data_IF_874068268934
#
_entry.id   IF_874068268934
#
_cell.length_a   1.000
_cell.length_b   1.000
_cell.length_c   1.000
_cell.angle_alpha   90.00
_cell.angle_beta   90.00
_cell.angle_gamma   90.00
#
_symmetry.space_group_name_H-M   'P 1'
#
loop_
_entity.id
_entity.type
_entity.pdbx_description
1 polymer ?
#
# COMPACT_ATOMS: atom_id res chain seq x y z
N UNK A 1 22.90 10.39 -18.13
CA UNK A 1 22.25 10.03 -17.40
C UNK A 1 20.76 10.05 -17.62
N UNK A 2 19.25 9.10 -18.20
CA UNK A 2 18.48 9.63 -18.44
C UNK A 2 17.35 10.82 -17.21
N UNK A 3 16.22 11.65 -17.84
CA UNK A 3 15.75 12.50 -16.96
C UNK A 3 15.35 12.04 -15.99
N UNK A 4 14.52 11.01 -16.19
CA UNK A 4 14.06 10.36 -14.60
C UNK A 4 15.26 9.88 -13.86
N UNK A 5 16.22 9.58 -13.90
CA UNK A 5 17.13 8.63 -13.46
C UNK A 5 18.00 10.08 -13.07
N UNK A 6 18.32 11.01 -13.30
CA UNK A 6 18.62 11.99 -12.56
C UNK A 6 18.32 12.84 -11.55
N UNK A 7 16.87 12.82 -11.81
CA UNK A 7 16.04 13.31 -10.43
C UNK A 7 15.65 12.41 -9.56
N UNK A 8 15.90 10.58 -9.88
CA UNK A 8 16.30 9.67 -8.61
C UNK A 8 17.14 9.86 -8.04
N UNK A 9 18.14 10.26 -8.50
CA UNK A 9 19.44 10.40 -7.78
C UNK A 9 19.42 11.29 -6.87
N UNK A 10 18.88 12.53 -7.14
CA UNK A 10 18.91 13.87 -6.19
C UNK A 10 18.10 13.29 -5.14
N UNK A 11 16.75 12.87 -5.79
CA UNK A 11 15.70 12.74 -4.20
C UNK A 11 16.24 11.46 -3.06
N UNK A 12 17.32 10.91 -4.06
CA UNK A 12 17.45 9.33 -2.78
C UNK A 12 18.90 9.72 -2.42
N UNK A 13 19.64 10.92 -2.14
CA UNK A 13 20.77 11.09 -1.45
C UNK A 13 20.59 11.28 0.25
N UNK A 14 21.37 10.14 0.71
CA UNK A 14 21.81 10.20 2.05
C UNK A 14 21.74 11.74 2.96
N UNK A 15 22.58 12.07 2.38
CA UNK A 15 22.81 13.69 2.81
C UNK A 15 21.57 14.49 2.61
N UNK A 16 20.87 14.67 4.27
CA UNK A 16 19.61 15.52 3.32
C UNK A 16 19.84 17.38 3.60
N UNK A 17 20.95 17.50 3.64
CA UNK A 17 21.61 19.17 3.32
C UNK A 17 21.41 19.32 1.41
N UNK A 18 21.95 18.05 0.85
CA UNK A 18 22.33 17.74 -0.68
C UNK A 18 20.90 17.44 -1.25
N UNK A 19 19.81 17.09 -0.75
CA UNK A 19 18.55 16.13 -0.84
C UNK A 19 17.87 17.61 -1.76
N UNK A 20 17.02 17.37 -3.38
CA UNK A 20 16.72 17.85 -3.56
C UNK A 20 14.91 18.68 -2.22
N UNK A 21 14.92 19.46 -2.19
CA UNK A 21 13.35 20.15 -1.91
C UNK A 21 12.55 20.08 -2.95
N UNK A 22 11.17 20.16 -2.35
CA UNK A 22 9.94 19.91 -3.01
C UNK A 22 9.93 20.88 -3.94
N UNK A 23 10.39 22.11 -4.13
CA UNK A 23 10.57 23.34 -4.80
C UNK A 23 11.39 22.94 -5.95
N UNK A 24 12.87 22.46 -6.02
CA UNK A 24 13.93 21.77 -6.78
C UNK A 24 13.32 20.85 -8.02
N UNK A 25 12.02 19.64 -6.94
CA UNK A 25 11.91 18.75 -7.71
C UNK A 25 10.66 18.96 -8.58
N UNK A 26 9.63 20.40 -8.41
CA UNK A 26 8.85 20.53 -9.21
C UNK A 26 9.58 21.76 -10.28
N UNK A 27 10.72 22.16 -10.12
CA UNK A 27 11.47 23.36 -11.01
C UNK A 27 12.08 21.95 -12.30
N UNK A 28 12.61 20.80 -12.23
CA UNK A 28 13.36 19.55 -12.52
C UNK A 28 12.69 19.54 -13.73
N UNK A 29 13.15 19.13 -14.99
CA UNK A 29 12.83 19.50 -16.18
C UNK A 29 11.44 18.38 -16.35
N UNK A 30 11.82 16.65 -15.98
CA UNK A 30 10.81 15.54 -15.73
C UNK A 30 9.53 16.47 -15.50
N UNK A 31 10.20 16.67 -14.47
CA UNK A 31 8.39 17.04 -14.12
C UNK A 31 7.96 18.10 -14.70
N UNK A 32 8.41 19.36 -14.73
CA UNK A 32 8.18 20.46 -15.21
C UNK A 32 7.27 21.00 -16.47
N UNK A 33 7.96 19.26 -17.31
CA UNK A 33 8.00 19.42 -19.13
C UNK A 33 6.94 18.47 -19.30
N UNK A 34 5.70 18.47 -19.05
CA UNK A 34 4.91 17.27 -19.29
C UNK A 34 5.18 16.39 -20.95
N UNK A 35 5.66 16.86 -22.00
CA UNK A 35 6.27 16.41 -22.98
C UNK A 35 7.82 15.54 -23.37
N UNK A 36 8.50 15.71 -21.65
CA UNK A 36 9.61 14.61 -21.54
C UNK A 36 9.27 13.66 -21.20
N UNK A 37 8.25 13.24 -20.70
CA UNK A 37 7.69 12.21 -19.85
C UNK A 37 7.19 11.36 -21.47
N UNK A 38 7.83 10.25 -21.31
CA UNK A 38 7.58 9.23 -22.39
C UNK A 38 6.36 8.43 -22.07
N UNK A 39 5.38 8.56 -22.99
CA UNK A 39 4.41 7.67 -22.52
C UNK A 39 4.45 5.81 -23.14
N UNK A 40 5.54 5.49 -23.04
CA UNK A 40 6.26 4.16 -23.47
C UNK A 40 5.32 3.58 -22.39
N UNK A 41 4.51 1.98 -23.19
CA UNK A 41 4.48 1.27 -22.07
C UNK A 41 5.60 0.52 -21.80
N UNK A 42 5.85 0.39 -20.24
CA UNK A 42 6.99 -0.37 -19.54
C UNK A 42 6.58 -1.99 -19.13
N UNK A 43 6.40 -2.86 -20.34
CA UNK A 43 5.95 -4.40 -19.69
C UNK A 43 6.82 -4.79 -18.68
N UNK A 44 8.28 -4.71 -18.74
CA UNK A 44 8.98 -5.09 -17.50
C UNK A 44 8.49 -4.63 -16.13
N UNK A 45 8.77 -3.19 -16.00
CA UNK A 45 7.99 -2.73 -14.65
C UNK A 45 6.70 -3.43 -14.32
N UNK A 46 6.08 -3.29 -15.36
CA UNK A 46 4.38 -3.88 -14.73
C UNK A 46 4.53 -5.12 -13.90
N UNK A 47 5.17 -6.38 -14.82
CA UNK A 47 5.66 -7.78 -14.80
C UNK A 47 6.04 -7.42 -13.14
N UNK A 48 7.16 -7.00 -12.73
CA UNK A 48 8.09 -6.56 -11.26
C UNK A 48 7.55 -6.21 -10.27
N UNK A 49 6.16 -5.06 -10.93
CA UNK A 49 5.68 -4.49 -9.87
C UNK A 49 4.63 -5.57 -9.37
N UNK A 50 3.91 -6.58 -9.95
CA UNK A 50 3.22 -7.67 -9.49
C UNK A 50 4.18 -8.64 -8.88
N UNK A 51 5.11 -8.85 -9.11
CA UNK A 51 6.49 -9.57 -7.83
C UNK A 51 6.36 -9.07 -6.97
N UNK A 52 6.54 -7.84 -6.99
CA UNK A 52 7.06 -6.82 -5.48
C UNK A 52 5.49 -6.76 -4.62
N UNK A 53 4.45 -6.38 -5.28
CA UNK A 53 2.93 -6.78 -4.46
C UNK A 53 2.95 -8.22 -4.07
N UNK A 54 3.07 -8.81 -4.75
CA UNK A 54 3.08 -10.35 -4.21
C UNK A 54 3.70 -10.36 -3.16
N UNK A 55 5.14 -9.79 -3.13
CA UNK A 55 6.00 -10.67 -2.09
C UNK A 55 5.68 -9.42 -0.88
N UNK A 56 5.26 -8.27 -0.70
CA UNK A 56 4.55 -7.31 0.26
C UNK A 56 3.54 -8.06 1.01
N UNK A 57 2.65 -8.50 0.00
CA UNK A 57 1.01 -8.82 1.06
C UNK A 57 2.09 -10.11 1.74
N UNK A 58 2.59 -11.17 0.67
CA UNK A 58 3.14 -12.40 1.84
C UNK A 58 4.08 -11.96 3.03
N UNK A 59 4.58 -11.36 2.82
CA UNK A 59 5.57 -10.58 4.25
C UNK A 59 4.50 -9.97 5.07
N UNK A 60 3.83 -9.30 4.94
CA UNK A 60 2.53 -9.09 5.94
C UNK A 60 1.73 -10.23 6.15
N UNK A 61 1.13 -10.93 5.90
CA UNK A 61 0.60 -12.31 5.89
C UNK A 61 1.63 -12.96 7.27
N UNK A 62 2.93 -13.04 6.86
CA UNK A 62 3.69 -13.49 7.69
C UNK A 62 3.67 -13.11 8.73
N UNK A 63 3.75 -11.69 8.77
CA UNK A 63 4.09 -10.93 10.10
C UNK A 63 3.18 -11.09 10.97
N UNK A 64 1.83 -11.06 10.13
CA UNK A 64 0.41 -11.32 11.08
C UNK A 64 0.17 -12.95 12.02
N UNK A 65 0.40 -13.68 10.86
CA UNK A 65 0.62 -14.70 11.46
C UNK A 65 1.44 -14.80 12.99
N UNK A 66 2.91 -14.69 12.61
CA UNK A 66 3.83 -14.69 14.03
C UNK A 66 3.19 -13.72 15.19
N UNK A 67 2.66 -12.77 14.88
CA UNK A 67 1.86 -11.91 15.87
C UNK A 67 0.61 -12.31 16.57
N UNK A 68 0.17 -13.03 15.84
CA UNK A 68 -1.05 -13.91 16.46
C UNK A 68 -0.74 -15.05 17.35
N UNK A 69 0.40 -15.99 16.78
CA UNK A 69 1.30 -16.93 17.49
C UNK A 69 2.13 -16.51 18.91
N UNK A 70 2.53 -15.04 18.51
CA UNK A 70 3.18 -14.85 19.92
C UNK A 70 2.43 -14.27 21.08
N UNK A 71 0.89 -13.46 20.29
CA UNK A 71 -0.18 -13.47 21.31
C UNK A 71 -0.68 -15.17 22.23
N UNK A 72 -1.14 -15.96 21.22
CA UNK A 72 -1.60 -17.11 21.70
C UNK A 72 -0.72 -17.45 22.85
N UNK A 73 0.73 -17.70 22.43
CA UNK A 73 1.85 -18.10 23.33
C UNK A 73 1.96 -17.13 24.83
N UNK A 74 0.96 -16.06 24.62
CA UNK A 74 1.38 -15.30 25.69
C UNK A 74 0.09 -15.20 26.53
N UNK A 75 -0.96 -15.75 26.14
CA UNK A 75 -2.59 -16.23 26.78
C UNK A 75 -2.78 -17.71 27.31
N UNK A 76 -1.65 -18.43 27.01
CA UNK A 76 -1.44 -19.53 27.64
C UNK A 76 -0.31 -19.40 28.77
N UNK A 77 0.50 -18.48 29.08
CA UNK A 77 1.58 -18.16 29.65
C UNK A 77 0.91 -16.88 31.32
N UNK A 78 0.21 -16.48 30.41
CA UNK A 78 -1.34 -15.28 31.54
C UNK A 78 -2.40 -15.83 31.96
N UNK A 79 -2.39 -17.34 31.62
CA UNK A 79 -3.84 -18.13 32.14
C UNK A 79 -4.06 -19.07 32.56
N UNK A 80 -3.95 -19.22 34.12
CA UNK A 80 -4.59 -20.19 34.67
C UNK A 80 -5.21 -19.85 36.22
N UNK A 81 -6.96 -19.01 36.35
CA UNK A 81 -7.42 -18.74 37.36
C UNK A 81 -8.20 -20.40 37.43
N UNK A 82 -8.88 -21.28 37.48
CA UNK A 82 -9.37 -22.15 38.00
C UNK A 82 -11.08 -21.80 37.31
N UNK A 83 -11.46 -21.98 36.64
CA UNK A 83 -13.16 -22.01 36.65
C UNK A 83 -13.83 -23.15 35.42
N UNK A 84 -14.68 -23.78 36.21
CA UNK A 84 -15.40 -24.82 35.55
C UNK A 84 -16.65 -24.64 34.14
N UNK A 85 -16.67 -25.94 33.49
CA UNK A 85 -17.68 -25.48 32.20
C UNK A 85 -18.76 -25.38 32.55
N UNK A 86 -19.66 -24.71 32.07
CA UNK A 86 -20.79 -24.39 31.80
C UNK A 86 -21.32 -24.49 30.11
N UNK A 87 -22.37 -25.13 29.94
CA UNK A 87 -22.81 -25.42 28.68
C UNK A 87 -23.07 -24.45 27.52
N UNK A 88 -23.64 -24.80 26.39
CA UNK A 88 -23.17 -23.84 25.45
C UNK A 88 -24.91 -22.80 24.63
N UNK A 89 -24.45 -21.70 24.40
CA UNK A 89 -25.90 -21.49 23.70
C UNK A 89 -25.49 -20.75 22.27
N UNK A 90 -26.09 -21.06 21.46
CA UNK A 90 -25.58 -21.02 20.05
C UNK A 90 -26.75 -19.70 19.96
N UNK A 91 -26.18 -18.78 19.29
CA UNK A 91 -26.41 -17.46 18.34
C UNK A 91 -25.95 -16.60 17.45
N UNK A 92 -25.81 -16.88 16.11
CA UNK A 92 -25.76 -15.80 15.24
C UNK A 92 -24.52 -15.07 15.39
N UNK A 93 -24.11 -15.44 14.09
CA UNK A 93 -22.54 -15.10 13.31
C UNK A 93 -23.11 -14.75 11.64
N UNK A 94 -22.97 -13.39 11.80
CA UNK A 94 -23.36 -12.85 10.67
C UNK A 94 -22.42 -11.67 10.07
N UNK A 95 -21.45 -12.72 9.13
CA UNK A 95 -20.36 -12.20 8.44
C UNK A 95 -20.98 -12.12 7.20
N UNK A 96 -20.40 -10.50 6.72
CA UNK A 96 -20.64 -10.11 5.76
C UNK A 96 -21.47 -8.82 5.36
N UNK A 97 -20.79 -7.44 5.82
CA UNK A 97 -21.51 -6.31 4.47
C UNK A 97 -19.90 -5.82 3.73
N UNK A 98 -20.05 -6.23 2.78
CA UNK A 98 -19.44 -5.59 1.41
C UNK A 98 -19.56 -3.90 1.39
N UNK A 99 -18.35 -3.18 1.81
CA UNK A 99 -18.17 -1.62 1.53
C UNK A 99 -18.14 -1.29 0.27
N UNK A 100 -19.25 -1.70 -0.61
CA UNK A 100 -18.80 -0.88 -1.84
C UNK A 100 -18.39 0.43 -1.74
N UNK A 101 -17.10 0.86 -2.39
CA UNK A 101 -16.72 1.80 -2.78
C UNK A 101 -16.99 2.65 -4.03
N UNK A 102 -18.11 3.19 -4.42
CA UNK A 102 -18.36 3.83 -5.31
C UNK A 102 -17.63 5.08 -5.95
N UNK A 103 -16.66 4.92 -6.64
CA UNK A 103 -16.20 5.59 -6.96
C UNK A 103 -17.00 6.56 -8.10
N UNK A 104 -17.56 7.54 -7.96
CA UNK A 104 -18.08 8.36 -8.28
C UNK A 104 -17.86 8.63 -10.01
N UNK A 105 -18.11 8.85 -10.99
CA UNK A 105 -17.68 9.13 -12.20
C UNK A 105 -18.25 9.98 -12.11
N UNK A 106 -18.14 11.36 -12.39
CA UNK A 106 -18.84 12.65 -13.00
C UNK A 106 -19.14 12.19 -14.15
N UNK A 107 -20.41 12.29 -14.47
CA UNK A 107 -20.97 12.26 -16.18
C UNK A 107 -20.39 13.50 -17.00
N UNK A 108 -20.14 13.88 -18.25
CA UNK A 108 -19.55 14.84 -19.05
C UNK A 108 -20.83 15.48 -19.07
N UNK A 109 -20.93 16.86 -19.09
CA UNK A 109 -21.87 17.90 -19.18
C UNK A 109 -22.97 18.06 -20.73
N UNK A 110 -23.85 17.65 -20.70
CA UNK A 110 -24.50 17.81 -21.63
C UNK A 110 -24.66 19.02 -22.23
N UNK A 111 -23.94 19.76 -23.71
CA UNK A 111 -23.95 21.23 -23.84
C UNK A 111 -25.68 20.86 -24.39
N UNK A 112 -26.10 21.94 -24.18
CA UNK A 112 -27.66 22.56 -24.55
C UNK A 112 -26.95 22.99 -25.76
N UNK A 113 -27.87 22.96 -27.00
CA UNK A 113 -27.61 24.06 -28.02
C UNK A 113 -28.89 25.08 -27.70
#
# INVERSE_FOLDING_TARGET
MTQPKDLINHMLVVDPKKRFTSQDVLNHPWVKDPDQAKDTQLTSFTAEMRRYNARRRFRAGVMAAKALRSMASLKKNLGAPDEKPGSPTRAGRGLGENVQVSHGVRPPAEAKE
#
